data_IF_504185220977
#
_entry.id   IF_504185220977
#
_cell.length_a   1.000
_cell.length_b   1.000
_cell.length_c   1.000
_cell.angle_alpha   90.00
_cell.angle_beta   90.00
_cell.angle_gamma   90.00
#
_symmetry.space_group_name_H-M   'P 1'
#
loop_
_entity.id
_entity.type
_entity.pdbx_description
1 polymer ?
#
# COMPACT_ATOMS: atom_id res chain seq x y z
N UNK A 1 -5.01 10.14 8.70
CA UNK A 1 -4.21 11.21 7.99
C UNK A 1 -2.90 10.83 7.59
N UNK A 2 -3.06 10.04 6.41
CA UNK A 2 -1.66 9.63 6.16
C UNK A 2 -0.65 10.34 5.46
N UNK A 3 -1.20 11.61 5.11
CA UNK A 3 0.09 12.58 4.93
C UNK A 3 0.74 13.28 6.04
N UNK A 4 0.61 12.37 6.89
CA UNK A 4 1.78 12.97 7.87
C UNK A 4 2.84 11.88 7.62
N UNK A 5 2.89 10.68 7.36
CA UNK A 5 3.97 10.04 6.87
C UNK A 5 5.03 10.71 5.91
N UNK A 6 4.54 11.48 5.42
CA UNK A 6 5.63 12.15 4.64
C UNK A 6 5.98 13.18 5.46
N UNK A 7 5.30 14.10 6.15
CA UNK A 7 5.77 15.08 7.18
C UNK A 7 6.67 14.83 8.00
N UNK A 8 6.49 13.72 8.91
CA UNK A 8 7.38 12.89 9.51
C UNK A 8 8.16 12.52 9.07
N UNK A 9 8.55 11.92 7.80
CA UNK A 9 10.24 11.15 7.78
C UNK A 9 10.85 12.73 6.84
N UNK A 10 10.26 13.61 6.88
CA UNK A 10 10.96 15.04 6.50
C UNK A 10 11.49 15.69 7.63
N UNK A 11 10.48 15.57 8.88
CA UNK A 11 10.86 16.11 9.79
C UNK A 11 11.76 15.32 10.93
N UNK A 12 11.71 13.90 11.10
CA UNK A 12 13.36 13.04 11.87
C UNK A 12 13.93 12.46 11.19
N UNK A 13 15.29 12.66 11.17
CA UNK A 13 16.21 11.76 10.59
C UNK A 13 15.91 10.09 11.12
N UNK A 14 14.50 9.36 11.05
CA UNK A 14 14.59 7.99 11.49
C UNK A 14 13.28 7.35 10.81
N UNK A 15 13.63 6.22 10.69
CA UNK A 15 12.40 5.13 9.97
C UNK A 15 11.00 5.51 9.87
N UNK A 16 10.12 5.99 9.36
CA UNK A 16 8.58 6.13 9.65
C UNK A 16 7.39 4.85 9.19
N UNK A 17 6.86 4.29 10.21
CA UNK A 17 5.89 3.30 9.95
C UNK A 17 4.09 3.88 10.48
N UNK A 18 3.91 3.02 9.84
CA UNK A 18 2.33 2.95 9.88
C UNK A 18 1.34 1.84 10.86
N UNK A 19 0.64 2.27 12.26
CA UNK A 19 0.26 1.73 13.00
C UNK A 19 -1.32 1.95 12.26
N UNK A 20 -1.86 0.71 12.27
CA UNK A 20 -3.25 1.10 11.54
C UNK A 20 -4.66 0.72 12.70
N UNK A 21 -5.45 1.52 12.83
CA UNK A 21 -6.77 0.66 13.81
C UNK A 21 -8.46 0.69 13.12
N UNK A 22 -7.89 0.87 11.23
CA UNK A 22 -8.96 0.79 10.54
C UNK A 22 -9.69 -1.38 10.61
N UNK A 23 -10.69 -1.20 9.55
CA UNK A 23 -11.52 -2.44 9.28
C UNK A 23 -10.82 -2.72 8.15
N UNK A 24 -10.81 -1.63 7.43
CA UNK A 24 -9.92 -2.21 6.13
C UNK A 24 -8.79 -2.54 6.04
N UNK A 25 -8.15 -2.58 4.49
CA UNK A 25 -6.89 -2.74 3.98
C UNK A 25 -6.05 -1.56 3.37
N UNK A 26 -6.76 -0.83 2.81
CA UNK A 26 -7.07 0.27 1.42
C UNK A 26 -5.57 1.07 2.46
N UNK A 27 -6.40 2.19 3.34
CA UNK A 27 -5.33 2.52 3.96
C UNK A 27 -4.27 2.60 3.96
N UNK A 28 -3.94 0.75 4.89
CA UNK A 28 -2.88 0.55 5.23
C UNK A 28 -1.82 0.22 3.99
N UNK A 29 -2.80 0.03 2.98
CA UNK A 29 -1.54 -0.13 2.03
C UNK A 29 -0.80 1.11 1.27
N UNK A 30 -1.85 2.19 1.26
CA UNK A 30 -1.97 3.74 0.86
C UNK A 30 -0.52 4.13 1.54
N UNK A 31 -0.72 3.69 3.24
CA UNK A 31 0.50 3.60 3.83
C UNK A 31 1.89 3.57 3.51
N UNK A 32 1.84 2.33 3.03
CA UNK A 32 3.11 1.47 2.17
C UNK A 32 3.45 2.40 1.17
N UNK A 33 2.84 2.81 0.08
CA UNK A 33 2.74 3.46 -0.89
C UNK A 33 3.33 4.94 -0.90
N UNK A 34 3.14 5.61 0.12
CA UNK A 34 3.35 6.56 0.75
C UNK A 34 5.11 6.93 1.54
N UNK A 35 5.67 5.74 1.77
CA UNK A 35 6.57 5.30 2.28
C UNK A 35 6.86 4.88 3.64
N UNK A 36 5.81 3.98 4.39
CA UNK A 36 5.71 3.67 5.74
C UNK A 36 6.89 2.50 5.37
N UNK A 37 8.05 2.47 5.94
CA UNK A 37 8.79 1.68 6.55
C UNK A 37 8.46 -0.11 6.97
N UNK A 38 7.68 0.31 8.43
CA UNK A 38 6.96 -0.91 9.15
C UNK A 38 5.48 -0.21 8.88
N UNK A 39 4.41 -1.01 8.79
CA UNK A 39 3.42 -1.70 9.63
C UNK A 39 3.05 -2.32 10.11
N UNK A 40 1.72 -2.07 11.40
CA UNK A 40 1.31 -2.50 12.30
C UNK A 40 -0.28 -2.70 12.32
N UNK A 41 -0.78 -3.99 12.62
CA UNK A 41 -1.82 -4.43 12.55
C UNK A 41 -2.40 -5.19 13.61
N UNK A 42 -3.57 -4.84 14.25
CA UNK A 42 -3.96 -5.91 15.04
C UNK A 42 -4.61 -7.09 14.63
N UNK A 43 -4.22 -8.53 15.04
CA UNK A 43 -4.87 -9.61 14.18
C UNK A 43 -5.91 -10.72 15.12
N UNK A 44 -6.97 -10.72 14.85
CA UNK A 44 -7.94 -12.02 15.51
C UNK A 44 -8.21 -12.97 14.58
N UNK A 45 -8.46 -14.24 15.48
CA UNK A 45 -9.25 -15.07 14.76
C UNK A 45 -10.42 -15.10 14.47
N UNK A 46 -11.29 -14.21 15.17
CA UNK A 46 -12.34 -13.73 14.71
C UNK A 46 -13.09 -12.60 14.87
N UNK A 47 -13.58 -11.68 14.07
CA UNK A 47 -14.09 -10.25 14.65
C UNK A 47 -15.20 -10.30 15.83
N UNK A 48 -16.46 -11.55 15.64
CA UNK A 48 -17.12 -11.66 16.33
C UNK A 48 -16.82 -11.73 17.93
N UNK A 49 -15.32 -12.49 18.39
CA UNK A 49 -15.42 -12.74 19.65
C UNK A 49 -15.10 -11.33 20.37
N UNK A 50 -15.27 -11.29 21.90
CA UNK A 50 -15.70 -10.52 23.00
C UNK A 50 -13.98 -10.28 22.85
N UNK A 51 -14.48 -8.53 22.79
CA UNK A 51 -13.31 -7.88 23.27
C UNK A 51 -13.35 -6.37 22.44
N UNK A 52 -13.66 -4.74 22.33
CA UNK A 52 -13.33 -3.84 21.87
C UNK A 52 -12.67 -3.82 20.64
N UNK A 53 -11.29 -4.34 20.60
CA UNK A 53 -10.12 -4.61 19.42
C UNK A 53 -10.97 -5.80 18.29
N UNK A 54 -11.65 -6.80 18.69
CA UNK A 54 -11.70 -7.63 17.99
C UNK A 54 -12.66 -7.35 16.39
N UNK A 55 -13.32 -6.29 16.96
CA UNK A 55 -14.25 -5.58 15.33
C UNK A 55 -13.38 -4.87 14.65
N UNK A 56 -11.52 -4.42 14.95
CA UNK A 56 -11.19 -3.17 14.09
C UNK A 56 -10.09 -4.21 13.86
N UNK A 57 -10.03 -5.35 14.27
CA UNK A 57 -8.24 -6.35 14.01
C UNK A 57 -8.62 -7.15 12.89
N UNK A 58 -7.48 -7.51 12.35
CA UNK A 58 -7.55 -8.32 10.74
C UNK A 58 -7.48 -9.67 10.99
N UNK A 59 -8.73 -10.41 10.48
CA UNK A 59 -8.31 -11.94 10.33
C UNK A 59 -7.37 -12.72 9.80
N UNK A 60 -6.77 -13.84 10.00
CA UNK A 60 -5.69 -14.60 9.76
C UNK A 60 -5.68 -14.12 7.90
N UNK A 61 -6.86 -14.75 6.68
CA UNK A 61 -7.16 -14.58 5.32
C UNK A 61 -6.48 -13.22 5.14
N UNK A 62 -7.32 -11.70 5.76
CA UNK A 62 -7.76 -10.62 5.69
C UNK A 62 -5.74 -10.22 5.95
N UNK A 63 -5.57 -10.69 6.82
CA UNK A 63 -3.31 -10.17 7.08
C UNK A 63 -2.58 -10.82 6.04
N UNK A 64 -3.48 -12.13 5.54
CA UNK A 64 -1.71 -12.72 4.14
C UNK A 64 -2.73 -11.97 3.19
N UNK A 65 -3.80 -11.44 2.82
CA UNK A 65 -3.88 -11.06 1.74
C UNK A 65 -3.23 -9.15 1.70
N UNK A 66 -3.11 -8.47 2.90
CA UNK A 66 -2.66 -7.51 3.34
C UNK A 66 -1.12 -7.45 2.82
N UNK A 67 -0.35 -8.44 3.64
CA UNK A 67 0.96 -9.13 2.98
C UNK A 67 1.33 -9.16 1.59
N UNK A 68 0.20 -10.26 0.60
CA UNK A 68 0.44 -10.08 -0.78
C UNK A 68 0.03 -9.22 -1.55
N UNK A 69 -0.72 -8.44 -1.57
CA UNK A 69 -1.09 -6.94 -1.77
C UNK A 69 0.28 -5.56 -1.40
N UNK A 70 0.71 -5.64 -0.64
CA UNK A 70 2.02 -4.64 -0.08
C UNK A 70 3.03 -5.57 -1.16
N UNK A 71 3.79 -6.40 -1.31
CA UNK A 71 4.50 -7.22 -1.75
C UNK A 71 4.27 -6.60 -3.67
N UNK A 72 3.03 -7.26 -4.09
CA UNK A 72 2.71 -6.57 -5.47
C UNK A 72 3.00 -5.21 -5.65
N UNK A 73 2.34 -4.32 -4.45
CA UNK A 73 2.60 -3.10 -4.74
C UNK A 73 3.73 -2.75 -4.72
N UNK A 74 4.93 -3.00 -4.29
CA UNK A 74 6.21 -2.96 -4.08
C UNK A 74 6.96 -2.42 -5.40
N UNK A 75 6.29 -4.44 -5.88
CA UNK A 75 7.09 -4.65 -6.90
C UNK A 75 6.70 -3.80 -8.71
N UNK A 76 5.56 -3.29 -7.93
CA UNK A 76 4.41 -2.63 -9.41
C UNK A 76 4.99 -0.88 -9.25
N UNK A 77 5.40 -0.35 -7.99
CA UNK A 77 6.02 0.80 -8.06
C UNK A 77 7.40 1.60 -9.13
N UNK A 78 8.05 0.32 -9.22
CA UNK A 78 9.07 0.42 -10.07
C UNK A 78 9.76 1.35 -9.97
N UNK A 79 10.66 1.94 -10.82
CA UNK A 79 11.75 2.94 -10.69
C UNK A 79 11.63 4.42 -10.84
N UNK A 80 10.46 4.84 -11.62
CA UNK A 80 9.61 6.04 -11.38
C UNK A 80 10.24 6.67 -13.16
N UNK A 81 11.00 6.06 -13.67
CA UNK A 81 11.52 5.97 -14.88
C UNK A 81 10.12 5.83 -16.29
N UNK A 82 9.85 7.21 -16.63
CA UNK A 82 8.95 7.30 -18.16
C UNK A 82 10.05 6.66 -19.20
N UNK A 83 9.66 4.57 -19.01
CA UNK A 83 10.48 4.19 -20.67
C UNK A 83 8.90 3.90 -21.30
N UNK A 84 9.32 3.91 -22.53
CA UNK A 84 8.64 3.68 -23.63
C UNK A 84 8.94 1.91 -24.27
N UNK A 85 8.42 1.14 -23.63
CA UNK A 85 8.59 -0.24 -24.78
C UNK A 85 9.20 -0.54 -26.13
N UNK A 86 9.36 -1.19 -27.01
CA UNK A 86 9.53 -1.32 -28.34
C UNK A 86 8.11 -1.95 -28.80
N UNK A 87 7.32 -1.99 -27.99
CA UNK A 87 6.18 -3.33 -28.27
C UNK A 87 4.70 -1.86 -28.04
N UNK A 88 5.23 -1.18 -27.30
CA UNK A 88 4.41 0.40 -26.91
C UNK A 88 4.34 1.42 -28.69
N UNK A 89 5.73 1.41 -29.13
CA UNK A 89 6.10 1.79 -30.32
C UNK A 89 5.14 1.84 -31.43
N UNK A 90 4.65 0.65 -31.43
CA UNK A 90 3.90 -0.17 -32.44
C UNK A 90 2.56 0.01 -32.47
N UNK A 91 2.16 0.41 -31.01
CA UNK A 91 0.69 0.58 -30.62
C UNK A 91 0.58 2.21 -31.13
N UNK A 92 1.44 2.67 -30.21
CA UNK A 92 1.80 4.47 -30.50
C UNK A 92 1.43 5.27 -32.20
N UNK A 93 2.62 4.13 -32.71
CA UNK A 93 2.63 4.48 -34.41
C UNK A 93 1.17 3.99 -35.05
N UNK A 94 0.87 3.15 -34.78
CA UNK A 94 -0.92 3.08 -35.11
C UNK A 94 -1.85 4.03 -34.79
N UNK A 95 -1.94 4.33 -33.38
CA UNK A 95 -3.11 5.32 -33.05
C UNK A 95 -2.69 6.60 -32.96
N UNK A 96 -1.59 7.17 -33.71
CA UNK A 96 -1.54 8.09 -33.78
C UNK A 96 -1.79 8.95 -35.41
N UNK A 97 -2.36 8.20 -36.39
CA UNK A 97 -2.38 8.29 -37.59
C UNK A 97 -3.57 9.22 -37.96
N UNK A 98 -4.27 9.85 -37.13
CA UNK A 98 -4.72 10.68 -36.96
C UNK A 98 -5.33 12.50 -37.13
N UNK A 99 -4.27 12.77 -36.93
CA UNK A 99 -3.97 14.56 -36.61
C UNK A 99 -3.04 14.93 -38.03
#
# INVERSE_FOLDING_TARGET
NLKMILELARKYPCPVGYSGHETGLQTTLAAVVLGACLIERHITLDRSMWGSDQSASVEPHGFARLVRDIRTVERALGDGVKTVYDEEKKIINKLRRHC
#
